data_IF_120655256319
#
_entry.id   IF_120655256319
#
_cell.length_a   1.000
_cell.length_b   1.000
_cell.length_c   1.000
_cell.angle_alpha   90.00
_cell.angle_beta   90.00
_cell.angle_gamma   90.00
#
_symmetry.space_group_name_H-M   'P 1'
#
loop_
_entity.id
_entity.type
_entity.pdbx_description
1 polymer ?
#
# COMPACT_ATOMS: atom_id res chain seq x y z
N UNK A 1 -34.64 53.67 15.32
CA UNK A 1 -34.21 51.76 15.65
C UNK A 1 -33.77 51.39 14.43
N UNK A 2 -32.63 51.39 14.33
CA UNK A 2 -32.08 50.50 13.20
C UNK A 2 -31.54 49.55 13.76
N UNK A 3 -32.17 48.15 13.78
CA UNK A 3 -31.58 46.86 13.53
C UNK A 3 -30.71 46.40 12.76
N UNK A 4 -29.06 46.51 12.96
CA UNK A 4 -28.27 45.56 12.86
C UNK A 4 -28.15 43.91 12.70
N UNK A 5 -28.20 43.34 11.63
CA UNK A 5 -28.25 41.80 11.54
C UNK A 5 -26.61 41.64 11.43
N UNK A 6 -26.03 41.44 12.18
CA UNK A 6 -24.93 40.52 12.38
C UNK A 6 -24.88 39.04 11.49
N UNK A 7 -24.30 39.01 10.53
CA UNK A 7 -24.13 37.65 9.93
C UNK A 7 -23.17 36.83 10.36
N UNK A 8 -23.28 36.46 11.00
CA UNK A 8 -21.61 35.66 11.66
C UNK A 8 -21.56 34.24 10.64
N UNK A 9 -20.97 34.61 10.00
CA UNK A 9 -20.20 33.23 8.25
C UNK A 9 -19.11 32.62 9.82
N UNK A 10 -19.83 31.39 10.34
CA UNK A 10 -18.90 29.86 10.98
C UNK A 10 -18.36 29.57 9.25
N UNK A 11 -16.90 30.40 9.31
CA UNK A 11 -15.99 29.36 8.55
C UNK A 11 -15.83 28.22 9.44
N UNK A 12 -15.85 27.04 8.78
CA UNK A 12 -15.80 25.69 8.89
C UNK A 12 -14.47 25.44 8.63
N UNK A 13 -13.54 25.56 9.33
CA UNK A 13 -12.08 25.59 8.71
C UNK A 13 -12.03 23.58 8.54
N UNK A 14 -12.68 23.19 7.81
CA UNK A 14 -12.24 21.61 6.94
C UNK A 14 -10.24 21.42 7.33
N UNK A 15 -10.05 20.91 7.79
CA UNK A 15 -8.44 19.97 7.63
C UNK A 15 -8.13 19.94 6.36
N UNK A 16 -8.28 20.35 5.24
CA UNK A 16 -8.08 20.05 4.51
C UNK A 16 -6.19 19.05 4.33
N UNK A 17 -6.62 17.88 3.95
CA UNK A 17 -5.52 17.31 3.87
C UNK A 17 -4.56 17.88 2.96
N UNK A 18 -3.78 18.61 3.64
CA UNK A 18 -2.68 19.73 2.90
C UNK A 18 -1.07 18.34 2.82
N UNK A 19 -1.84 17.42 1.88
CA UNK A 19 -0.39 16.91 0.91
C UNK A 19 0.90 17.67 1.02
N UNK A 20 1.80 17.39 1.51
CA UNK A 20 3.17 17.90 1.90
C UNK A 20 3.74 17.85 0.09
N UNK A 21 3.25 18.84 -0.14
CA UNK A 21 4.03 19.14 -1.45
C UNK A 21 5.38 20.04 -1.80
N UNK A 22 6.14 19.58 -0.20
CA UNK A 22 7.39 20.20 0.09
C UNK A 22 8.76 20.09 -1.02
N UNK A 23 9.71 21.04 -1.01
CA UNK A 23 10.59 20.67 -1.57
C UNK A 23 11.50 19.63 -1.33
N UNK A 24 11.55 19.19 -0.25
CA UNK A 24 11.82 17.25 0.96
C UNK A 24 11.71 16.73 -0.03
N UNK A 25 10.55 16.24 -0.90
CA UNK A 25 9.49 15.13 -1.60
C UNK A 25 10.34 15.25 -2.67
N UNK A 26 10.35 16.13 -3.25
CA UNK A 26 10.97 16.54 -4.47
C UNK A 26 12.68 16.26 -4.85
N UNK A 27 13.31 16.47 -3.65
CA UNK A 27 14.41 16.09 -3.63
C UNK A 27 14.89 15.06 -3.74
N UNK A 28 14.33 14.09 -2.31
CA UNK A 28 14.09 12.70 -2.33
C UNK A 28 13.52 12.39 -3.45
N UNK A 29 12.65 12.27 -4.33
CA UNK A 29 12.20 11.07 -5.37
C UNK A 29 13.72 11.60 -6.76
N UNK A 30 14.23 12.76 -6.83
CA UNK A 30 15.36 13.02 -7.73
C UNK A 30 16.75 11.79 -7.15
N UNK A 31 17.07 12.03 -5.81
CA UNK A 31 18.16 11.38 -5.46
C UNK A 31 17.37 9.76 -5.71
N UNK A 32 16.28 9.43 -5.08
CA UNK A 32 15.74 7.88 -5.75
C UNK A 32 15.59 7.34 -7.03
N UNK A 33 15.46 8.59 -8.13
CA UNK A 33 16.13 8.20 -9.35
C UNK A 33 17.37 8.20 -10.24
N UNK A 34 17.85 8.90 -9.15
CA UNK A 34 19.57 8.64 -9.22
C UNK A 34 19.65 7.24 -9.01
N UNK A 35 19.89 6.88 -7.66
CA UNK A 35 20.33 5.95 -7.32
C UNK A 35 19.85 4.45 -8.11
N UNK A 36 18.68 4.20 -9.07
CA UNK A 36 17.94 3.56 -9.24
C UNK A 36 18.53 3.55 -10.83
N UNK A 37 19.27 4.35 -11.16
CA UNK A 37 19.84 4.46 -12.61
C UNK A 37 21.03 4.02 -12.26
N UNK A 38 21.82 4.42 -10.96
CA UNK A 38 22.93 3.87 -10.79
C UNK A 38 23.04 2.59 -11.00
N UNK A 39 22.08 1.62 -10.03
CA UNK A 39 21.76 0.06 -10.03
C UNK A 39 21.50 -0.31 -11.40
N UNK A 40 21.46 0.63 -12.48
CA UNK A 40 21.30 -0.63 -13.78
C UNK A 40 19.70 -0.39 -14.16
N UNK A 41 18.76 -0.28 -12.86
CA UNK A 41 17.59 -0.59 -12.78
C UNK A 41 16.96 0.29 -14.15
N UNK A 42 16.31 -0.24 -15.30
CA UNK A 42 15.32 0.28 -16.23
C UNK A 42 13.90 0.99 -15.22
N UNK A 43 14.23 1.66 -14.83
CA UNK A 43 13.26 2.85 -14.20
C UNK A 43 12.53 3.66 -14.84
N UNK A 44 11.50 3.44 -15.79
CA UNK A 44 11.07 4.37 -16.47
C UNK A 44 10.18 5.64 -15.19
N UNK A 45 10.08 5.53 -14.31
CA UNK A 45 9.60 6.94 -13.62
C UNK A 45 10.00 6.25 -12.29
N UNK A 46 9.58 6.91 -11.05
CA UNK A 46 9.61 7.02 -9.44
C UNK A 46 8.65 7.59 -9.28
N UNK A 47 7.71 7.18 -8.14
CA UNK A 47 6.59 8.14 -7.54
C UNK A 47 6.82 7.94 -6.24
N UNK A 48 6.71 8.81 -5.49
CA UNK A 48 5.75 8.66 -4.45
C UNK A 48 4.38 8.87 -4.14
N UNK A 49 3.82 7.95 -3.34
CA UNK A 49 2.42 8.40 -2.50
C UNK A 49 2.38 9.33 -1.97
N UNK A 50 0.67 10.05 -2.12
CA UNK A 50 0.33 11.32 -1.50
C UNK A 50 -0.60 10.48 -0.19
N UNK A 51 -0.13 9.33 0.69
CA UNK A 51 -0.98 8.93 1.51
C UNK A 51 -0.58 9.26 2.86
N UNK A 52 -1.37 8.78 4.02
CA UNK A 52 -1.68 8.87 5.33
C UNK A 52 0.08 8.67 5.79
N UNK A 53 0.52 7.82 4.87
CA UNK A 53 2.09 7.47 5.49
C UNK A 53 3.54 8.40 4.58
N UNK A 54 3.23 9.03 4.27
CA UNK A 54 3.95 9.82 3.81
C UNK A 54 4.19 11.44 5.50
N UNK A 55 5.16 11.06 5.75
CA UNK A 55 5.70 11.62 7.10
C UNK A 55 6.85 12.30 7.08
N UNK A 56 7.03 13.89 7.25
CA UNK A 56 8.10 14.08 7.34
C UNK A 56 8.47 14.58 8.69
N UNK A 57 9.22 14.19 9.63
CA UNK A 57 10.33 14.40 11.00
C UNK A 57 11.21 15.09 10.83
N UNK A 58 11.09 16.51 11.42
CA UNK A 58 12.15 16.92 12.01
C UNK A 58 13.39 16.41 12.57
N UNK A 59 14.77 16.58 12.30
CA UNK A 59 15.42 16.13 13.48
C UNK A 59 16.55 16.82 13.62
N UNK A 60 16.99 16.76 14.71
CA UNK A 60 18.12 17.73 14.91
C UNK A 60 19.04 17.10 15.80
N UNK A 61 19.71 16.09 15.30
CA UNK A 61 20.37 15.21 15.98
C UNK A 61 21.67 14.49 14.63
N UNK A 62 23.02 14.52 14.87
CA UNK A 62 23.37 13.63 14.20
C UNK A 62 23.29 12.61 14.35
N UNK A 63 23.45 11.41 12.71
CA UNK A 63 23.49 9.92 12.76
C UNK A 63 24.90 9.68 12.32
N UNK A 64 25.60 9.24 13.44
CA UNK A 64 27.38 9.54 12.82
C UNK A 64 27.91 10.76 12.88
N UNK A 65 28.39 10.99 11.80
CA UNK A 65 29.31 11.80 11.41
C UNK A 65 28.77 12.94 10.19
N UNK A 66 27.21 12.28 9.93
CA UNK A 66 26.14 12.90 9.25
C UNK A 66 24.99 13.95 9.90
N UNK A 67 25.08 14.99 9.51
CA UNK A 67 23.95 15.65 10.00
C UNK A 67 22.98 15.52 9.37
N UNK A 68 21.53 15.06 9.80
CA UNK A 68 20.27 14.65 9.35
C UNK A 68 19.34 15.88 9.91
N UNK A 69 18.29 16.89 8.77
CA UNK A 69 17.57 17.69 9.47
C UNK A 69 16.50 16.85 9.76
N UNK A 70 16.00 16.18 8.79
CA UNK A 70 14.56 15.51 8.68
C UNK A 70 14.80 14.04 8.25
N UNK A 71 13.77 13.26 8.64
CA UNK A 71 13.70 11.90 7.66
C UNK A 71 12.20 12.11 6.92
N UNK A 72 12.10 11.50 5.48
CA UNK A 72 11.00 11.84 5.08
C UNK A 72 10.91 10.23 4.53
N UNK A 73 9.60 9.65 4.89
CA UNK A 73 9.40 8.44 4.76
C UNK A 73 7.91 8.16 4.32
N UNK A 74 7.63 7.21 3.50
CA UNK A 74 6.05 6.90 3.01
C UNK A 74 5.93 5.75 2.05
N UNK A 75 5.28 6.07 0.84
CA UNK A 75 5.06 4.64 0.27
C UNK A 75 5.46 5.28 -1.36
N UNK A 76 5.80 4.29 -2.07
CA UNK A 76 5.93 4.65 -2.97
C UNK A 76 6.33 3.59 -4.27
N UNK A 77 6.75 3.70 -5.81
CA UNK A 77 6.63 2.48 -7.14
C UNK A 77 7.72 2.78 -7.35
N UNK A 78 7.96 2.07 -8.27
CA UNK A 78 9.41 1.76 -8.98
C UNK A 78 8.57 1.61 -10.25
N UNK A 79 8.03 2.45 -10.96
CA UNK A 79 7.22 2.03 -12.59
C UNK A 79 8.13 1.71 -13.73
N UNK A 80 8.32 0.71 -14.09
CA UNK A 80 8.69 -0.38 -15.51
C UNK A 80 8.01 0.22 -16.25
N UNK A 81 8.86 -0.06 -17.44
CA UNK A 81 8.20 0.24 -18.81
C UNK A 81 7.50 -1.16 -19.07
N UNK A 82 6.21 -1.53 -19.95
CA UNK A 82 5.93 -2.63 -19.86
C UNK A 82 5.74 -3.93 -18.81
N UNK A 83 5.90 -3.48 -17.98
CA UNK A 83 5.57 -4.46 -16.36
C UNK A 83 5.16 -3.69 -15.35
N UNK A 84 4.68 -4.78 -14.71
CA UNK A 84 3.77 -4.10 -12.97
C UNK A 84 4.93 -3.73 -12.16
N UNK A 85 4.05 -1.99 -12.05
CA UNK A 85 5.06 -1.51 -11.14
C UNK A 85 6.03 -2.02 -9.51
N UNK A 86 7.02 -1.61 -8.77
CA UNK A 86 7.52 -2.14 -7.58
C UNK A 86 6.81 -1.40 -6.89
N UNK A 87 5.68 -1.53 -6.24
CA UNK A 87 5.28 -0.98 -4.75
C UNK A 87 6.24 -1.23 -3.83
N UNK A 88 6.89 0.18 -3.08
CA UNK A 88 7.66 -0.44 -2.51
C UNK A 88 7.05 0.70 -1.05
N UNK A 89 8.18 0.69 0.32
CA UNK A 89 8.41 2.11 1.22
C UNK A 89 9.42 2.48 0.91
N UNK A 90 9.61 4.02 1.80
CA UNK A 90 11.29 4.25 1.08
C UNK A 90 10.95 5.32 2.66
N UNK A 91 12.73 4.89 2.92
CA UNK A 91 12.90 5.99 4.26
C UNK A 91 14.39 7.44 2.88
N UNK A 92 13.89 8.27 3.35
CA UNK A 92 15.21 9.07 2.66
C UNK A 92 15.18 10.07 3.73
N UNK A 93 16.79 10.62 4.20
CA UNK A 93 17.54 11.01 5.15
C UNK A 93 17.87 12.76 4.57
N UNK A 94 17.91 13.42 5.30
CA UNK A 94 17.38 14.67 4.92
C UNK A 94 18.63 15.51 5.40
N UNK A 95 19.54 16.14 4.82
CA UNK A 95 20.65 17.12 5.69
C UNK A 95 20.17 18.09 5.76
N UNK A 96 19.25 18.88 5.19
CA UNK A 96 18.20 19.89 4.99
C UNK A 96 17.58 19.76 3.78
N UNK A 97 15.83 20.58 4.13
CA UNK A 97 14.83 20.25 3.08
C UNK A 97 15.71 20.26 1.40
N UNK A 98 16.60 20.18 1.48
CA UNK A 98 16.89 20.21 -0.42
C UNK A 98 17.50 19.37 -0.60
N UNK A 99 18.57 18.69 0.44
CA UNK A 99 19.70 17.62 0.64
C UNK A 99 19.71 16.56 1.10
N UNK A 100 19.08 15.59 0.47
CA UNK A 100 19.23 14.01 0.65
C UNK A 100 20.28 13.59 0.71
N UNK A 101 20.71 12.93 2.01
CA UNK A 101 21.74 12.19 2.50
C UNK A 101 22.57 10.79 2.07
N UNK A 102 20.87 10.24 1.92
CA UNK A 102 20.40 8.33 2.06
C UNK A 102 19.08 8.43 1.75
N UNK A 103 18.77 7.45 0.75
CA UNK A 103 17.57 7.16 0.28
C UNK A 103 17.70 5.49 0.36
N UNK A 104 16.09 4.87 0.55
CA UNK A 104 16.31 3.16 1.03
C UNK A 104 15.16 3.29 0.46
N UNK A 105 14.88 1.96 -0.21
CA UNK A 105 13.79 1.30 -1.02
C UNK A 105 13.36 0.27 0.28
N UNK A 106 12.02 -0.09 0.77
CA UNK A 106 11.88 -0.92 1.71
C UNK A 106 10.72 -1.84 1.43
N UNK A 107 10.48 -3.37 1.37
CA UNK A 107 9.65 -4.41 1.06
C UNK A 107 8.15 -3.69 1.66
N UNK A 108 7.11 -3.40 0.73
CA UNK A 108 5.69 -3.24 1.64
C UNK A 108 4.66 -4.08 1.31
N UNK A 109 4.00 -4.83 2.27
CA UNK A 109 3.24 -5.61 2.20
C UNK A 109 1.16 -5.72 1.71
N UNK A 110 0.62 -3.97 2.25
CA UNK A 110 -0.28 -3.82 2.05
C UNK A 110 -0.24 -2.99 0.53
N UNK A 111 0.77 -3.35 -0.80
CA UNK A 111 0.86 -2.08 -1.81
C UNK A 111 -0.53 -2.84 -2.46
N UNK A 112 -1.42 -1.49 -2.98
CA UNK A 112 -2.69 -1.65 -3.71
C UNK A 112 -2.75 -2.14 -4.83
N UNK A 113 -2.97 -3.53 -5.04
CA UNK A 113 -3.37 -4.36 -6.40
C UNK A 113 -3.75 -2.95 -7.27
N UNK A 114 -4.51 -2.75 -7.57
CA UNK A 114 -4.55 -1.88 -8.59
C UNK A 114 -3.53 -0.93 -9.44
N UNK A 115 -2.92 -0.33 -8.30
CA UNK A 115 -1.98 0.52 -8.34
C UNK A 115 -0.36 0.05 -9.19
N UNK A 116 -0.29 -0.98 -8.69
CA UNK A 116 1.09 -2.02 -9.18
C UNK A 116 0.66 -2.13 -10.75
N UNK A 117 -0.92 -2.41 -11.55
CA UNK A 117 -0.88 -2.89 -12.71
C UNK A 117 -1.63 -1.26 -13.60
N UNK A 118 -1.32 -0.55 -13.27
CA UNK A 118 -1.67 0.91 -13.99
C UNK A 118 -1.18 1.94 -13.60
N UNK A 119 -0.16 2.14 -13.72
CA UNK A 119 1.10 2.83 -13.18
C UNK A 119 1.59 3.18 -14.50
N UNK A 120 2.05 2.05 -15.10
CA UNK A 120 2.38 1.86 -16.58
C UNK A 120 1.04 2.23 -17.07
N UNK A 121 1.57 3.19 -18.80
CA UNK A 121 0.74 3.16 -19.94
C UNK A 121 0.39 2.24 -20.43
N UNK A 122 0.85 1.02 -20.86
CA UNK A 122 0.77 -0.11 -21.21
C UNK A 122 -0.13 -0.77 -20.43
N UNK A 123 -0.41 -1.00 -19.15
CA UNK A 123 -0.73 -2.03 -18.54
C UNK A 123 -2.24 -0.82 -17.80
N UNK A 124 -1.75 0.18 -17.71
CA UNK A 124 -3.14 0.61 -17.57
C UNK A 124 -4.24 0.65 -18.66
N UNK A 125 -4.33 0.66 -19.94
CA UNK A 125 -5.06 0.87 -21.09
C UNK A 125 -5.77 -0.77 -20.81
N UNK A 126 -4.96 -1.84 -20.02
CA UNK A 126 -5.37 -3.17 -19.54
C UNK A 126 -4.83 -3.91 -18.59
N UNK A 127 -5.33 -3.25 -17.53
CA UNK A 127 -5.17 -3.74 -16.18
C UNK A 127 -5.42 -5.69 -15.63
N UNK A 128 -6.29 -6.07 -16.71
CA UNK A 128 -7.14 -7.12 -16.12
C UNK A 128 -5.52 -7.99 -15.71
N UNK A 129 -4.93 -8.59 -16.80
CA UNK A 129 -3.77 -9.83 -16.66
C UNK A 129 -3.10 -9.57 -15.75
N UNK A 130 -2.41 -8.30 -15.85
CA UNK A 130 -1.55 -8.15 -14.28
C UNK A 130 -2.62 -8.77 -12.98
N UNK A 131 -3.27 -8.11 -13.06
CA UNK A 131 -4.42 -8.56 -11.70
C UNK A 131 -4.61 -9.66 -12.11
N UNK A 132 -5.14 -10.58 -12.85
CA UNK A 132 -5.14 -12.20 -12.50
C UNK A 132 -4.05 -12.73 -12.00
N UNK A 133 -2.60 -12.55 -12.41
CA UNK A 133 -1.47 -13.34 -12.23
C UNK A 133 -0.98 -12.49 -10.75
N UNK A 134 -1.47 -11.56 -10.12
CA UNK A 134 -1.78 -10.86 -8.91
C UNK A 134 -2.47 -12.12 -7.83
N UNK A 135 -3.55 -12.31 -8.40
CA UNK A 135 -4.61 -12.79 -7.54
C UNK A 135 -4.12 -14.49 -7.50
N UNK A 136 -3.44 -14.85 -8.71
CA UNK A 136 -3.12 -16.17 -9.04
C UNK A 136 -2.34 -16.54 -7.33
N UNK A 137 -1.11 -15.44 -7.48
CA UNK A 137 0.06 -15.42 -6.55
C UNK A 137 -0.69 -15.49 -5.02
N UNK A 138 -1.30 -14.62 -5.08
CA UNK A 138 -1.68 -14.24 -3.67
C UNK A 138 -2.88 -15.27 -2.94
N UNK A 139 -3.64 -16.26 -4.25
CA UNK A 139 -4.10 -17.34 -3.74
C UNK A 139 -3.15 -18.73 -3.44
N UNK A 140 -2.11 -18.78 -3.94
CA UNK A 140 -1.14 -20.01 -4.14
C UNK A 140 -0.63 -19.78 -2.37
N UNK A 141 -0.03 -18.20 -2.30
CA UNK A 141 0.34 -17.95 -0.90
C UNK A 141 -0.58 -18.54 -0.09
N UNK A 142 -1.78 -17.87 -0.03
CA UNK A 142 -2.93 -18.61 0.88
C UNK A 142 -3.05 -19.88 1.20
N UNK A 143 -3.12 -20.30 0.07
CA UNK A 143 -3.27 -21.80 0.21
C UNK A 143 -2.33 -22.52 1.01
N UNK A 144 -0.88 -22.32 0.61
CA UNK A 144 0.13 -22.72 1.24
C UNK A 144 0.21 -22.37 2.87
N UNK A 145 -0.34 -20.93 3.08
CA UNK A 145 -0.56 -20.68 4.84
C UNK A 145 -1.95 -21.61 5.66
N UNK A 146 -2.70 -21.62 4.56
CA UNK A 146 -3.97 -22.44 5.18
C UNK A 146 -3.59 -24.13 5.21
N UNK A 147 -2.55 -24.42 4.66
CA UNK A 147 -2.46 -25.54 4.71
C UNK A 147 -1.46 -26.21 5.84
N UNK A 148 -0.75 -25.43 6.01
CA UNK A 148 0.30 -25.18 6.92
C UNK A 148 -0.69 -24.79 8.72
N UNK A 149 -1.61 -23.97 8.80
CA UNK A 149 -2.19 -23.84 9.86
C UNK A 149 -3.40 -24.71 10.22
N UNK A 150 -3.73 -25.47 9.15
CA UNK A 150 -5.02 -26.55 8.98
C UNK A 150 -4.37 -28.05 9.37
N UNK A 151 -3.04 -28.26 9.16
CA UNK A 151 -2.46 -29.47 10.20
C UNK A 151 -2.17 -29.16 11.17
N UNK A 152 -1.13 -27.65 11.72
CA UNK A 152 -1.22 -27.17 13.19
C UNK A 152 -2.70 -27.66 14.36
N UNK A 153 -3.96 -27.32 13.30
CA UNK A 153 -5.07 -27.06 13.85
C UNK A 153 -5.56 -28.72 14.24
N UNK A 154 -4.66 -29.83 13.25
CA UNK A 154 -5.03 -31.19 13.54
C UNK A 154 -4.58 -31.89 14.71
N UNK A 155 -3.27 -31.61 14.80
CA UNK A 155 -2.43 -31.68 15.83
C UNK A 155 -2.86 -31.32 17.20
N UNK A 156 -3.04 -29.98 17.18
CA UNK A 156 -3.73 -30.02 18.47
C UNK A 156 -5.58 -30.70 18.98
N UNK A 157 -6.23 -31.03 17.76
CA UNK A 157 -7.48 -31.61 18.00
C UNK A 157 -7.11 -33.39 18.27
N UNK A 158 -5.58 -33.74 18.06
CA UNK A 158 -5.13 -35.04 18.12
C UNK A 158 -4.79 -35.02 19.65
N UNK A 159 -4.40 -34.07 19.92
CA UNK A 159 -3.74 -33.63 21.36
C UNK A 159 -4.93 -34.26 22.30
N UNK A 160 -5.80 -33.03 22.23
CA UNK A 160 -6.99 -32.83 23.12
C UNK A 160 -7.98 -33.93 22.69
N UNK A 161 -7.92 -34.88 21.98
CA UNK A 161 -8.98 -35.93 21.59
C UNK A 161 -10.35 -35.82 21.30
N UNK A 162 -11.08 -34.06 20.38
CA UNK A 162 -11.54 -33.95 19.80
C UNK A 162 -11.36 -33.33 18.27
N UNK A 163 -12.32 -32.88 17.45
CA UNK A 163 -12.16 -31.79 16.68
C UNK A 163 -12.66 -30.57 16.53
N UNK A 164 -12.44 -30.15 17.57
CA UNK A 164 -12.69 -28.47 18.01
C UNK A 164 -11.80 -27.24 17.24
N UNK A 165 -10.50 -27.39 16.99
CA UNK A 165 -9.64 -26.51 16.71
C UNK A 165 -9.83 -26.53 15.22
N UNK A 166 -9.49 -27.97 14.57
CA UNK A 166 -10.23 -28.04 12.92
C UNK A 166 -11.62 -27.24 12.55
N UNK A 167 -12.96 -27.96 13.09
CA UNK A 167 -13.98 -26.87 12.90
C UNK A 167 -13.75 -25.84 13.14
N UNK A 168 -13.54 -24.67 14.01
CA UNK A 168 -13.57 -23.70 14.02
C UNK A 168 -13.01 -22.58 13.14
N UNK A 169 -11.34 -23.47 12.67
CA UNK A 169 -10.19 -23.16 11.95
C UNK A 169 -11.04 -23.05 10.17
N UNK A 170 -11.69 -24.22 10.16
CA UNK A 170 -12.94 -24.01 8.39
C UNK A 170 -13.70 -23.00 8.88
N UNK A 171 -14.61 -23.14 9.59
CA UNK A 171 -15.66 -22.02 10.47
C UNK A 171 -14.87 -21.02 9.74
N UNK A 172 -13.73 -20.20 10.54
CA UNK A 172 -13.40 -18.76 10.36
C UNK A 172 -12.66 -18.52 9.62
N UNK A 173 -12.33 -19.76 8.33
CA UNK A 173 -12.23 -18.92 7.01
C UNK A 173 -13.58 -18.84 5.44
N UNK A 174 -14.26 -19.67 6.39
CA UNK A 174 -15.43 -19.61 5.03
C UNK A 174 -15.80 -18.49 5.30
N UNK A 175 -16.55 -17.84 6.85
CA UNK A 175 -16.77 -16.78 7.13
C UNK A 175 -15.49 -15.70 6.42
N UNK A 176 -14.77 -15.79 6.49
CA UNK A 176 -13.77 -14.57 5.60
C UNK A 176 -13.83 -14.76 4.29
N UNK A 177 -14.00 -15.64 3.52
CA UNK A 177 -14.13 -15.74 2.36
C UNK A 177 -15.82 -14.95 2.24
N UNK A 178 -16.76 -14.93 2.88
CA UNK A 178 -17.83 -14.52 2.78
C UNK A 178 -18.01 -12.86 2.93
N UNK A 179 -16.84 -12.44 3.76
CA UNK A 179 -16.61 -11.51 3.90
C UNK A 179 -16.03 -10.40 3.11
N UNK A 180 -15.03 -11.25 2.43
CA UNK A 180 -13.97 -10.60 1.34
C UNK A 180 -14.83 -10.00 -0.18
N UNK A 181 -15.41 -11.80 -0.11
CA UNK A 181 -16.42 -11.36 -1.35
C UNK A 181 -17.72 -10.18 -0.93
N UNK A 182 -18.45 -10.16 -0.13
CA UNK A 182 -19.09 -9.16 0.37
C UNK A 182 -18.19 -7.57 0.05
N UNK A 183 -16.85 -7.47 0.79
CA UNK A 183 -16.73 -6.13 0.66
C UNK A 183 -15.97 -5.60 -0.65
N UNK A 184 -15.60 -6.87 -1.78
CA UNK A 184 -15.50 -6.48 -2.87
C UNK A 184 -16.25 -6.22 -3.75
N UNK A 185 -17.43 -6.76 -3.55
CA UNK A 185 -18.87 -6.45 -3.92
C UNK A 185 -18.98 -4.74 -3.86
N UNK A 186 -18.91 -4.39 -2.25
CA UNK A 186 -19.44 -3.26 -2.02
C UNK A 186 -17.92 -2.42 -2.09
N UNK A 187 -16.86 -2.55 -2.92
CA UNK A 187 -15.35 -1.44 -3.51
C UNK A 187 -15.64 -1.29 -5.09
N UNK A 188 -16.43 -2.26 -6.06
CA UNK A 188 -16.79 -2.27 -7.22
C UNK A 188 -17.86 -1.46 -7.54
N UNK A 189 -19.00 -1.85 -6.52
CA UNK A 189 -19.68 -0.68 -6.75
C UNK A 189 -19.83 0.58 -6.48
N UNK A 190 -18.55 1.36 -5.46
CA UNK A 190 -17.98 2.58 -5.49
C UNK A 190 -16.80 2.80 -6.12
N UNK A 191 -16.91 1.92 -7.10
CA UNK A 191 -15.84 2.07 -8.21
C UNK A 191 -15.34 3.83 -8.79
N UNK A 192 -13.87 4.25 -8.52
CA UNK A 192 -14.06 5.66 -9.01
C UNK A 192 -14.10 6.03 -10.59
N UNK A 193 -14.91 6.97 -11.23
CA UNK A 193 -15.25 7.18 -12.64
C UNK A 193 -13.90 6.84 -13.18
N UNK A 194 -13.81 6.38 -14.35
CA UNK A 194 -13.14 6.05 -15.14
C UNK A 194 -12.13 4.75 -15.25
N UNK A 195 -12.37 4.03 -13.76
CA UNK A 195 -12.01 3.02 -13.78
C UNK A 195 -12.60 1.64 -13.37
N UNK A 196 -12.19 0.95 -14.15
CA UNK A 196 -12.60 -0.54 -14.26
C UNK A 196 -13.38 -1.20 -13.18
N UNK A 197 -14.57 -1.07 -12.55
CA UNK A 197 -15.35 -1.66 -12.05
C UNK A 197 -14.98 -3.27 -11.36
N UNK A 198 -14.70 -4.18 -12.47
CA UNK A 198 -14.54 -5.32 -12.72
C UNK A 198 -13.19 -5.71 -11.90
N UNK A 199 -12.64 -4.25 -12.21
CA UNK A 199 -10.95 -4.04 -11.95
C UNK A 199 -10.93 -3.78 -10.31
N UNK A 200 -11.62 -3.27 -10.01
CA UNK A 200 -11.62 -2.55 -8.62
C UNK A 200 -11.60 -3.82 -7.74
N UNK A 201 -13.14 -4.66 -8.16
CA UNK A 201 -12.94 -6.09 -7.33
C UNK A 201 -12.58 -7.10 -7.20
N UNK A 202 -11.45 -6.87 -8.06
CA UNK A 202 -10.62 -7.78 -8.98
C UNK A 202 -9.05 -7.36 -7.63
N UNK A 203 -9.12 -6.57 -7.96
CA UNK A 203 -7.92 -5.57 -6.69
C UNK A 203 -7.90 -6.17 -5.31
N UNK A 204 -9.32 -5.51 -4.79
CA UNK A 204 -9.83 -6.15 -3.39
C UNK A 204 -9.53 -7.56 -3.44
N UNK A 205 -10.20 -8.26 -4.42
CA UNK A 205 -9.59 -9.69 -3.61
C UNK A 205 -8.38 -10.16 -3.13
N UNK A 206 -7.67 -9.48 -4.58
CA UNK A 206 -6.04 -9.83 -4.09
C UNK A 206 -5.48 -8.89 -3.08
N UNK A 207 -6.07 -7.83 -2.89
CA UNK A 207 -5.39 -6.92 -1.35
C UNK A 207 -5.94 -8.09 -0.31
N UNK A 208 -7.32 -8.29 0.21
CA UNK A 208 -8.06 -9.10 1.27
C UNK A 208 -7.07 -10.29 1.23
N UNK A 209 -6.59 -11.21 0.01
CA UNK A 209 -6.20 -12.26 0.15
C UNK A 209 -4.92 -12.77 0.91
N UNK A 210 -3.81 -11.26 0.41
CA UNK A 210 -2.64 -11.22 0.97
C UNK A 210 -2.84 -10.71 1.76
N UNK A 211 -3.79 -9.79 2.95
CA UNK A 211 -3.67 -9.47 3.94
C UNK A 211 -4.16 -11.04 4.92
N UNK A 212 -4.83 -11.79 4.85
CA UNK A 212 -5.26 -13.03 5.32
C UNK A 212 -4.04 -13.65 4.90
N UNK A 213 -3.16 -13.99 4.28
CA UNK A 213 -1.99 -15.04 3.48
C UNK A 213 -1.34 -14.27 5.08
N UNK A 214 -0.94 -12.91 5.38
CA UNK A 214 -0.57 -12.71 6.46
C UNK A 214 -1.12 -12.73 7.93
N UNK A 215 -1.84 -12.50 8.02
CA UNK A 215 -2.77 -12.88 9.00
C UNK A 215 -2.61 -14.77 9.75
N UNK A 216 -2.33 -15.42 8.87
CA UNK A 216 -1.77 -16.93 9.20
C UNK A 216 -0.38 -17.10 9.28
N UNK A 217 0.55 -16.03 9.11
CA UNK A 217 2.05 -15.70 8.84
C UNK A 217 2.00 -16.47 10.52
#
# INVERSE_FOLDING_TARGET
MRTLCFLLLASIALPGLAQYQGPAVEACRAYARQEQNREGATAKDVVFDRDRHLVIERYARKLGSQFVASILTGNGAVVLEGAPSAELAFICLLADEKRPVFFNWLPRQDAPALAHCVRSDELRAKPRPCLDLLQQLAEAELNQQYAQRFQEARERDAAAKGDRFEAAYRKANEEWRRYRDAECVRRRDHAPKGVGADDVQLACIVELTRRRALDMR
#
